data_IF_341444974699
#
_entry.id   IF_341444974699
#
_cell.length_a   1.000
_cell.length_b   1.000
_cell.length_c   1.000
_cell.angle_alpha   90.00
_cell.angle_beta   90.00
_cell.angle_gamma   90.00
#
_symmetry.space_group_name_H-M   'P 1'
#
loop_
_entity.id
_entity.type
_entity.pdbx_description
1 polymer ?
#
# COMPACT_ATOMS: atom_id res chain seq x y z
N UNK A 1 10.20 -46.79 -49.13
CA UNK A 1 9.11 -45.65 -48.03
C UNK A 1 10.22 -45.45 -46.81
N UNK A 2 11.24 -44.63 -46.61
CA UNK A 2 12.13 -44.51 -45.61
C UNK A 2 11.00 -44.17 -44.18
N UNK A 3 11.24 -44.51 -43.27
CA UNK A 3 10.95 -44.01 -41.78
C UNK A 3 12.03 -42.04 -41.62
N UNK A 4 11.11 -41.59 -41.80
CA UNK A 4 12.08 -39.82 -40.84
C UNK A 4 12.30 -40.52 -39.34
N UNK A 5 13.50 -41.24 -39.15
CA UNK A 5 13.78 -40.15 -38.04
C UNK A 5 14.17 -39.04 -37.75
N UNK A 6 13.59 -38.72 -36.63
CA UNK A 6 13.56 -37.58 -35.64
C UNK A 6 15.05 -38.25 -34.78
N UNK A 7 16.19 -37.31 -34.76
CA UNK A 7 17.35 -37.41 -34.20
C UNK A 7 17.68 -36.20 -33.79
N UNK A 8 17.06 -35.75 -32.44
CA UNK A 8 17.35 -34.55 -31.93
C UNK A 8 18.89 -34.31 -31.69
N UNK A 9 19.57 -32.69 -32.41
CA UNK A 9 20.09 -32.20 -32.71
C UNK A 9 20.22 -31.41 -31.68
N UNK A 10 21.65 -31.52 -31.27
CA UNK A 10 22.03 -30.47 -30.14
C UNK A 10 22.02 -29.29 -30.47
N UNK A 11 21.35 -28.72 -29.24
CA UNK A 11 20.80 -26.99 -29.04
C UNK A 11 21.95 -26.16 -29.56
N UNK A 12 22.11 -25.55 -30.56
CA UNK A 12 23.47 -24.66 -30.95
C UNK A 12 23.33 -23.06 -30.19
N UNK A 13 23.97 -23.05 -29.09
CA UNK A 13 23.75 -21.61 -28.47
C UNK A 13 24.27 -20.33 -29.26
N UNK A 14 25.13 -20.94 -30.52
CA UNK A 14 25.21 -19.14 -30.97
C UNK A 14 24.29 -19.21 -32.23
N UNK A 15 23.65 -20.22 -32.02
CA UNK A 15 22.42 -19.87 -33.49
C UNK A 15 21.21 -18.70 -32.85
N UNK A 16 21.10 -17.52 -33.64
CA UNK A 16 20.28 -16.53 -32.78
C UNK A 16 18.59 -17.20 -33.51
N UNK A 17 17.47 -17.34 -32.48
CA UNK A 17 16.57 -17.68 -32.72
C UNK A 17 15.63 -16.69 -32.78
N UNK A 18 14.73 -17.11 -34.40
CA UNK A 18 14.21 -16.37 -34.87
C UNK A 18 13.05 -15.99 -34.27
N UNK A 19 12.31 -14.27 -33.79
CA UNK A 19 11.42 -13.80 -33.01
C UNK A 19 9.93 -13.82 -34.14
N UNK A 20 9.21 -14.30 -33.83
CA UNK A 20 7.89 -13.89 -34.54
C UNK A 20 7.27 -13.10 -33.95
N UNK A 21 6.38 -12.44 -35.17
CA UNK A 21 5.17 -11.79 -34.74
C UNK A 21 3.99 -12.35 -35.21
N UNK A 22 2.60 -11.99 -33.95
CA UNK A 22 1.75 -13.22 -34.24
C UNK A 22 1.14 -13.15 -35.81
N UNK A 23 1.39 -12.17 -36.29
CA UNK A 23 0.56 -11.95 -38.24
C UNK A 23 1.98 -13.04 -38.70
N UNK A 24 2.94 -13.49 -38.31
CA UNK A 24 3.79 -13.87 -39.12
C UNK A 24 3.83 -15.26 -38.82
N UNK A 25 3.32 -15.96 -38.23
CA UNK A 25 2.78 -17.61 -37.85
C UNK A 25 1.49 -18.48 -38.90
N UNK A 26 1.92 -18.90 -39.85
CA UNK A 26 0.99 -19.72 -40.45
C UNK A 26 -0.21 -19.83 -39.43
N UNK A 27 -1.30 -20.12 -39.94
CA UNK A 27 -2.50 -20.47 -39.21
C UNK A 27 -2.25 -21.36 -38.96
N UNK A 28 -3.00 -21.90 -37.89
CA UNK A 28 -2.96 -23.51 -36.93
C UNK A 28 -3.42 -25.13 -37.53
N UNK A 29 -4.33 -24.35 -38.70
CA UNK A 29 -5.12 -25.32 -39.42
C UNK A 29 -4.05 -25.96 -39.69
N UNK A 30 -2.77 -25.52 -40.41
CA UNK A 30 -1.89 -26.57 -41.26
C UNK A 30 -1.33 -27.49 -40.62
N UNK A 31 -1.01 -27.13 -39.65
CA UNK A 31 -0.21 -28.28 -38.62
C UNK A 31 -0.88 -28.87 -37.81
N UNK A 32 -2.31 -29.34 -38.44
CA UNK A 32 -3.10 -30.22 -38.04
C UNK A 32 -2.95 -32.03 -38.28
N UNK A 33 -1.93 -31.98 -39.21
CA UNK A 33 -1.78 -33.14 -39.79
C UNK A 33 -0.81 -33.75 -39.08
N UNK A 34 -0.08 -33.61 -38.20
CA UNK A 34 1.30 -34.67 -37.53
C UNK A 34 0.72 -34.95 -36.16
N UNK A 35 -0.51 -35.70 -35.46
CA UNK A 35 -0.70 -37.06 -34.87
C UNK A 35 0.56 -37.34 -33.92
N UNK A 36 1.48 -36.46 -33.69
CA UNK A 36 2.87 -37.06 -32.31
C UNK A 36 2.26 -36.27 -31.19
N UNK A 37 2.24 -37.53 -30.18
CA UNK A 37 2.55 -36.68 -28.81
C UNK A 37 3.45 -36.28 -28.50
N UNK A 38 3.76 -35.00 -28.06
CA UNK A 38 5.45 -34.06 -28.09
C UNK A 38 5.26 -34.79 -26.37
N UNK A 39 6.89 -35.30 -26.03
CA UNK A 39 7.12 -35.66 -24.68
C UNK A 39 7.08 -34.29 -23.72
N UNK A 40 6.30 -34.46 -22.92
CA UNK A 40 5.77 -33.33 -21.74
C UNK A 40 7.38 -33.26 -21.01
N UNK A 41 7.62 -32.03 -21.30
CA UNK A 41 9.17 -31.56 -20.70
C UNK A 41 8.55 -30.96 -19.07
N UNK A 42 9.35 -30.99 -18.23
CA UNK A 42 8.88 -31.06 -16.95
C UNK A 42 9.48 -29.26 -17.34
N UNK A 43 8.48 -28.85 -16.44
CA UNK A 43 8.12 -27.31 -16.12
C UNK A 43 9.49 -26.36 -15.56
N UNK A 44 10.13 -27.54 -14.54
CA UNK A 44 10.98 -26.86 -13.57
C UNK A 44 10.20 -26.04 -12.76
N UNK A 45 8.64 -26.32 -12.44
CA UNK A 45 8.09 -25.72 -11.38
C UNK A 45 7.68 -26.46 -10.00
N UNK A 46 7.94 -25.85 -8.80
CA UNK A 46 7.44 -26.17 -7.78
C UNK A 46 6.02 -27.26 -7.74
N UNK A 47 5.91 -28.38 -7.73
CA UNK A 47 4.07 -29.11 -7.53
C UNK A 47 3.16 -28.34 -6.96
N UNK A 48 3.65 -27.77 -6.25
CA UNK A 48 2.02 -26.93 -5.43
C UNK A 48 1.71 -25.55 -6.95
N UNK A 49 2.69 -24.73 -7.12
CA UNK A 49 2.75 -24.13 -8.40
C UNK A 49 2.01 -24.60 -9.77
N UNK A 50 2.57 -25.92 -10.17
CA UNK A 50 1.95 -26.86 -11.12
C UNK A 50 0.45 -27.28 -11.47
N UNK A 51 -0.12 -27.04 -9.72
CA UNK A 51 -1.23 -27.39 -9.49
C UNK A 51 -2.61 -26.02 -9.49
N UNK A 52 -1.74 -24.83 -9.60
CA UNK A 52 -2.75 -23.75 -9.69
C UNK A 52 -3.85 -23.57 -10.89
N UNK A 53 -5.22 -23.81 -10.76
CA UNK A 53 -5.80 -23.61 -11.82
C UNK A 53 -5.36 -22.58 -12.81
N UNK A 54 -5.27 -21.28 -12.36
CA UNK A 54 -5.17 -20.37 -13.47
C UNK A 54 -3.52 -20.73 -14.01
N UNK A 55 -3.10 -20.95 -13.56
CA UNK A 55 -1.39 -21.33 -14.20
C UNK A 55 -1.67 -22.54 -15.15
N UNK A 56 -2.35 -23.71 -15.26
CA UNK A 56 -3.04 -24.06 -15.90
C UNK A 56 -3.49 -23.79 -16.75
N UNK A 57 -4.84 -23.31 -16.91
CA UNK A 57 -5.49 -22.88 -17.71
C UNK A 57 -4.92 -21.70 -18.21
N UNK A 58 -3.59 -20.85 -18.13
CA UNK A 58 -2.92 -20.04 -19.57
C UNK A 58 -1.66 -21.05 -20.05
N UNK A 59 -1.56 -21.82 -19.29
CA UNK A 59 -0.71 -22.94 -20.21
C UNK A 59 -1.65 -23.93 -21.41
N UNK A 60 -2.79 -24.17 -21.22
CA UNK A 60 -3.32 -24.85 -21.82
C UNK A 60 -4.03 -24.37 -23.17
N UNK A 61 -4.53 -23.20 -22.48
CA UNK A 61 -5.45 -22.38 -23.21
C UNK A 61 -4.75 -21.42 -24.11
N UNK A 62 -3.12 -20.85 -23.74
CA UNK A 62 -2.13 -20.32 -24.95
C UNK A 62 -3.13 -18.73 -24.47
N UNK A 63 -3.33 -18.12 -22.96
CA UNK A 63 -4.05 -17.54 -22.75
C UNK A 63 -2.48 -16.49 -22.05
N UNK A 64 -2.48 -15.37 -22.61
CA UNK A 64 -1.59 -14.36 -22.73
C UNK A 64 -1.80 -13.74 -21.01
N UNK A 65 -0.63 -14.52 -20.12
CA UNK A 65 -1.00 -13.61 -19.32
C UNK A 65 -0.94 -12.32 -19.24
N UNK A 66 -2.00 -11.30 -18.99
CA UNK A 66 -1.97 -9.78 -18.85
C UNK A 66 -1.04 -8.92 -18.18
N UNK A 67 0.04 -8.66 -19.06
CA UNK A 67 1.17 -7.85 -18.26
C UNK A 67 0.47 -5.73 -18.42
N UNK A 68 0.60 -5.67 -17.23
CA UNK A 68 0.12 -4.20 -16.83
C UNK A 68 1.34 -3.46 -18.12
N UNK A 69 1.06 -2.27 -18.74
CA UNK A 69 1.02 -1.31 -19.60
C UNK A 69 2.09 -0.66 -18.14
N UNK A 70 3.62 -0.35 -19.00
CA UNK A 70 4.21 0.20 -18.33
C UNK A 70 3.85 2.23 -18.91
N UNK A 71 3.79 2.82 -17.39
CA UNK A 71 3.01 3.87 -17.98
C UNK A 71 4.65 4.90 -17.59
N UNK A 72 4.53 5.94 -18.57
CA UNK A 72 5.83 6.86 -18.40
C UNK A 72 5.34 8.23 -17.42
N UNK A 73 6.03 8.34 -16.03
CA UNK A 73 6.05 9.23 -15.78
C UNK A 73 6.12 10.73 -15.81
N UNK A 74 5.85 11.67 -15.83
CA UNK A 74 6.59 13.46 -15.99
C UNK A 74 7.34 13.05 -15.04
N UNK A 75 8.74 13.46 -15.51
CA UNK A 75 10.23 13.55 -15.09
C UNK A 75 10.30 14.54 -14.15
N UNK A 76 10.00 15.88 -15.01
CA UNK A 76 10.05 17.17 -14.07
C UNK A 76 9.09 17.25 -12.65
N UNK A 77 8.09 16.40 -12.50
CA UNK A 77 7.29 16.01 -11.48
C UNK A 77 8.10 15.41 -10.57
N UNK A 78 8.49 14.21 -11.21
CA UNK A 78 9.17 13.48 -10.30
C UNK A 78 10.27 13.54 -9.24
N UNK A 79 11.49 14.57 -10.45
CA UNK A 79 12.67 14.89 -10.01
C UNK A 79 12.24 15.98 -8.54
N UNK A 80 11.30 16.82 -8.96
CA UNK A 80 10.85 17.87 -7.59
C UNK A 80 10.37 17.06 -6.39
N UNK A 81 9.55 16.16 -6.53
CA UNK A 81 9.22 15.29 -5.05
C UNK A 81 9.76 14.02 -4.46
N UNK A 82 10.77 13.76 -5.45
CA UNK A 82 11.86 12.53 -5.25
C UNK A 82 13.24 13.00 -5.26
N UNK A 83 13.78 13.66 -4.20
CA UNK A 83 15.35 14.18 -5.47
C UNK A 83 16.15 13.50 -4.79
N UNK A 84 17.35 13.19 -5.10
CA UNK A 84 18.18 12.02 -4.75
C UNK A 84 19.42 12.45 -3.78
N UNK A 85 18.65 12.71 -2.59
CA UNK A 85 19.57 13.51 -1.38
C UNK A 85 20.14 12.25 -0.83
N UNK A 86 19.75 10.89 -0.91
CA UNK A 86 20.14 9.49 -0.16
C UNK A 86 21.18 9.44 -0.14
N UNK A 87 21.93 9.45 1.12
CA UNK A 87 23.17 8.67 1.06
C UNK A 87 23.80 7.27 2.08
N UNK A 88 23.65 6.20 0.95
CA UNK A 88 24.39 4.54 1.67
C UNK A 88 25.06 5.40 2.88
N UNK A 89 24.82 4.46 3.89
CA UNK A 89 25.62 4.29 5.00
C UNK A 89 26.30 3.03 4.92
N UNK A 90 27.72 2.90 5.34
CA UNK A 90 28.80 1.71 5.43
C UNK A 90 28.64 1.16 5.98
N UNK A 91 27.43 0.65 6.64
CA UNK A 91 26.90 -0.22 7.67
C UNK A 91 25.46 -0.90 6.86
N UNK A 92 24.94 -1.91 7.59
CA UNK A 92 23.45 -2.22 6.92
C UNK A 92 22.32 -1.42 7.66
N UNK A 93 21.16 -1.39 7.56
CA UNK A 93 20.30 -0.47 7.79
C UNK A 93 19.97 -1.58 8.92
N UNK A 94 19.64 -1.06 10.08
CA UNK A 94 18.95 -2.08 11.04
C UNK A 94 17.90 -1.10 11.33
N UNK A 95 16.89 -1.22 11.03
CA UNK A 95 15.25 -0.86 11.18
C UNK A 95 15.14 -1.20 12.12
N UNK A 96 14.88 0.38 13.14
CA UNK A 96 14.13 0.08 14.82
C UNK A 96 12.87 -0.34 14.27
N UNK A 97 11.94 -1.12 15.35
CA UNK A 97 10.52 -0.64 15.02
C UNK A 97 10.13 0.46 15.00
N UNK A 98 9.21 1.21 13.93
CA UNK A 98 8.37 2.25 13.89
C UNK A 98 7.84 3.13 14.73
N UNK A 99 9.24 3.69 15.51
CA UNK A 99 7.90 4.91 16.61
C UNK A 99 6.80 5.61 16.03
N UNK A 100 5.99 5.47 16.64
CA UNK A 100 4.98 6.35 16.29
C UNK A 100 5.49 8.14 16.65
N UNK A 101 6.04 8.51 15.18
CA UNK A 101 6.45 9.84 15.19
C UNK A 101 5.14 10.14 15.67
N UNK A 102 4.98 11.47 16.65
CA UNK A 102 3.91 12.38 16.88
C UNK A 102 3.78 13.34 16.55
N UNK A 103 5.47 13.62 15.88
CA UNK A 103 5.69 15.52 15.70
C UNK A 103 5.66 15.35 13.80
N UNK A 104 4.91 14.35 13.30
CA UNK A 104 4.34 14.59 11.60
C UNK A 104 3.09 14.45 11.80
N UNK A 105 2.02 15.72 11.76
CA UNK A 105 1.00 15.70 11.45
C UNK A 105 0.19 14.36 10.56
N UNK A 106 -1.25 14.24 10.42
CA UNK A 106 -1.83 12.75 9.99
C UNK A 106 -2.71 14.00 8.54
N UNK A 107 -2.70 15.23 9.10
CA UNK A 107 -3.40 15.93 8.00
C UNK A 107 -2.15 16.48 6.96
N UNK A 108 -2.39 16.32 5.68
CA UNK A 108 -1.80 17.08 4.83
C UNK A 108 -2.93 17.82 4.23
N UNK A 109 -2.06 19.30 3.79
CA UNK A 109 -2.91 20.27 2.87
C UNK A 109 -3.38 19.75 1.33
N UNK A 110 -4.85 20.69 1.11
CA UNK A 110 -5.24 20.23 -0.42
C UNK A 110 -4.93 21.52 -0.79
N UNK A 111 -5.27 21.62 -1.91
CA UNK A 111 -4.96 22.82 -2.83
C UNK A 111 -5.95 24.09 -2.24
N UNK A 112 -7.13 23.82 -1.94
CA UNK A 112 -8.25 24.77 -1.53
C UNK A 112 -7.68 25.02 -0.25
N UNK A 113 -6.53 24.65 0.44
CA UNK A 113 -6.06 25.04 1.96
C UNK A 113 -4.70 25.85 1.17
N UNK A 114 -3.93 25.43 0.27
CA UNK A 114 -2.90 26.17 -0.28
C UNK A 114 -3.45 27.47 -0.53
N UNK A 115 -4.37 27.47 -1.10
CA UNK A 115 -5.37 28.70 -1.54
C UNK A 115 -5.74 29.66 -0.90
N UNK A 116 -6.60 29.18 0.50
CA UNK A 116 -6.80 30.09 1.83
C UNK A 116 -5.69 30.49 2.65
N UNK A 117 -4.45 29.46 2.80
CA UNK A 117 -3.29 30.56 3.38
C UNK A 117 -2.64 31.45 2.54
N UNK A 118 -2.75 31.17 1.40
CA UNK A 118 -1.88 32.46 0.27
C UNK A 118 -2.68 33.82 0.60
N UNK A 119 -4.24 33.55 0.25
CA UNK A 119 -4.75 34.58 1.27
C UNK A 119 -4.55 35.17 2.50
N UNK A 120 -4.06 34.43 3.51
CA UNK A 120 -3.81 34.48 4.78
C UNK A 120 -2.65 34.78 5.14
N UNK A 121 -1.82 35.59 4.51
CA UNK A 121 -0.55 36.33 4.81
C UNK A 121 -0.18 37.12 5.91
N UNK A 122 -1.50 38.07 6.64
CA UNK A 122 -1.97 38.74 7.61
C UNK A 122 -0.70 37.81 8.71
N UNK A 123 -1.59 36.31 8.62
CA UNK A 123 -1.20 35.30 9.92
C UNK A 123 -0.04 35.01 10.05
N UNK A 124 0.80 35.05 9.31
CA UNK A 124 2.63 34.46 9.38
C UNK A 124 2.45 32.95 9.78
N UNK A 125 1.28 32.35 8.94
CA UNK A 125 1.90 31.07 9.41
C UNK A 125 2.55 30.17 8.14
N UNK A 126 3.31 29.55 8.30
CA UNK A 126 3.52 28.07 7.46
C UNK A 126 2.53 27.17 7.42
N UNK A 127 3.01 26.09 6.44
CA UNK A 127 2.10 24.98 5.74
C UNK A 127 2.35 24.35 6.57
N UNK A 128 3.49 23.68 7.44
CA UNK A 128 3.78 22.99 8.49
C UNK A 128 2.59 23.25 9.71
N UNK A 129 2.81 24.06 10.02
CA UNK A 129 2.39 24.75 11.15
C UNK A 129 0.67 24.82 11.26
N UNK A 130 0.21 25.03 9.88
CA UNK A 130 -1.35 25.29 9.08
C UNK A 130 -1.84 23.61 9.49
N UNK A 131 -1.01 22.64 9.03
CA UNK A 131 -1.48 21.02 8.67
C UNK A 131 -1.16 20.83 10.48
N UNK A 132 -0.52 21.00 11.34
CA UNK A 132 -0.49 21.03 13.30
C UNK A 132 -1.59 21.21 13.60
N UNK A 133 -2.05 22.20 13.03
CA UNK A 133 -3.50 23.07 13.66
C UNK A 133 -4.92 22.04 13.75
N UNK A 134 -4.81 21.79 11.84
CA UNK A 134 -5.78 21.23 11.44
C UNK A 134 -5.75 19.83 11.91
N UNK A 135 -4.87 18.97 12.20
CA UNK A 135 -4.21 17.98 12.76
C UNK A 135 -4.68 17.70 14.22
N UNK A 136 -4.56 18.55 15.08
CA UNK A 136 -5.01 18.89 16.29
C UNK A 136 -6.48 19.11 16.51
N UNK A 137 -7.11 19.78 15.81
CA UNK A 137 -8.66 20.12 15.80
C UNK A 137 -9.71 18.97 15.41
N UNK A 138 -9.03 18.05 14.49
CA UNK A 138 -9.34 17.20 13.49
C UNK A 138 -9.31 16.04 14.79
N UNK A 139 -8.19 15.41 15.54
CA UNK A 139 -7.89 14.51 16.43
C UNK A 139 -8.60 14.76 17.53
N UNK A 140 -8.87 16.27 17.90
CA UNK A 140 -9.78 16.52 19.20
C UNK A 140 -11.32 16.42 18.77
N UNK A 141 -11.60 16.45 17.87
CA UNK A 141 -13.30 15.96 17.02
C UNK A 141 -13.91 14.96 16.92
N UNK A 142 -13.43 14.10 17.51
CA UNK A 142 -13.51 12.48 17.49
C UNK A 142 -15.34 12.58 17.41
N UNK A 143 -16.05 12.43 18.97
CA UNK A 143 -17.50 12.16 18.71
C UNK A 143 -19.00 14.01 18.31
N UNK A 144 -18.03 14.60 18.82
CA UNK A 144 -17.92 16.24 19.16
C UNK A 144 -17.24 16.94 18.62
N UNK A 145 -18.36 18.00 18.00
CA UNK A 145 -16.94 19.07 17.48
C UNK A 145 -16.95 19.92 18.12
N UNK A 146 -15.29 19.77 17.93
CA UNK A 146 -14.33 20.82 19.13
C UNK A 146 -15.16 22.23 19.71
N UNK A 147 -15.57 22.86 20.19
CA UNK A 147 -15.64 24.34 20.59
C UNK A 147 -14.99 25.44 20.23
N UNK A 148 -14.92 26.86 19.79
CA UNK A 148 -13.81 27.63 20.02
C UNK A 148 -13.09 27.88 20.72
N UNK A 149 -13.83 27.92 22.19
CA UNK A 149 -12.84 28.13 23.36
C UNK A 149 -11.86 26.71 23.45
N UNK A 150 -12.27 25.65 23.33
CA UNK A 150 -11.44 24.52 23.19
C UNK A 150 -10.30 24.85 22.07
N UNK A 151 -10.80 24.88 20.88
CA UNK A 151 -10.14 25.29 20.09
C UNK A 151 -8.83 25.82 20.48
N UNK A 152 -9.30 27.37 20.98
CA UNK A 152 -8.20 28.12 21.42
C UNK A 152 -7.08 27.46 22.16
N UNK A 153 -7.62 27.06 23.43
CA UNK A 153 -6.80 26.23 24.34
C UNK A 153 -5.90 24.85 23.62
N UNK A 154 -6.15 24.23 22.29
CA UNK A 154 -5.46 23.10 21.98
C UNK A 154 -4.55 23.75 21.14
N UNK A 155 -4.78 25.49 20.38
CA UNK A 155 -3.95 25.69 19.39
C UNK A 155 -2.60 26.48 20.27
N UNK A 156 -2.90 26.75 21.00
CA UNK A 156 -1.83 27.86 21.65
C UNK A 156 -0.91 28.70 21.11
N UNK A 157 -2.04 29.39 20.28
CA UNK A 157 -1.66 30.17 19.57
C UNK A 157 -2.30 31.57 19.70
N UNK A 158 -2.19 33.31 18.98
CA UNK A 158 -2.61 34.08 19.12
C UNK A 158 -4.16 33.90 18.81
N UNK A 159 -4.88 35.13 19.28
CA UNK A 159 -6.88 34.87 19.02
C UNK A 159 -7.01 34.99 17.88
N UNK A 160 -6.13 35.55 16.84
CA UNK A 160 -6.86 36.05 15.45
C UNK A 160 -6.74 35.06 14.61
N UNK A 161 -5.51 34.17 14.63
CA UNK A 161 -4.82 32.66 14.16
C UNK A 161 -5.49 31.93 14.36
N UNK A 162 -5.84 31.56 15.39
CA UNK A 162 -6.71 30.77 16.52
C UNK A 162 -8.08 30.51 16.04
N UNK A 163 -8.92 31.68 16.04
CA UNK A 163 -9.98 31.60 15.42
C UNK A 163 -10.32 31.12 13.77
N UNK A 164 -9.75 32.37 13.05
CA UNK A 164 -9.45 32.22 11.64
C UNK A 164 -8.92 30.81 11.19
N UNK A 165 -8.25 30.26 11.38
CA UNK A 165 -8.04 28.83 11.48
C UNK A 165 -8.88 27.91 12.00
N UNK A 166 -9.54 27.60 12.89
CA UNK A 166 -11.14 27.10 13.19
C UNK A 166 -12.35 27.66 12.95
N UNK A 167 -12.73 28.94 11.98
CA UNK A 167 -13.54 29.11 11.18
C UNK A 167 -13.52 28.36 9.58
N UNK A 168 -12.21 28.17 9.39
CA UNK A 168 -12.15 27.48 8.19
C UNK A 168 -12.09 25.82 8.29
N UNK A 169 -11.23 25.57 9.23
CA UNK A 169 -11.48 24.35 10.19
C UNK A 169 -13.12 23.53 10.02
N UNK A 170 -13.85 24.33 11.02
CA UNK A 170 -15.66 24.54 10.86
C UNK A 170 -16.25 24.17 9.34
N UNK A 171 -15.91 25.14 8.98
CA UNK A 171 -16.89 25.26 7.50
C UNK A 171 -16.31 24.50 6.43
N UNK A 172 -15.15 23.87 6.75
CA UNK A 172 -14.43 22.95 5.69
C UNK A 172 -14.99 21.60 5.96
N UNK A 173 -15.03 21.31 7.42
CA UNK A 173 -15.80 19.51 8.27
C UNK A 173 -17.79 19.97 7.66
N UNK A 174 -17.94 21.17 7.76
CA UNK A 174 -19.70 21.11 7.27
C UNK A 174 -20.21 20.76 6.04
N UNK A 175 -19.04 21.32 5.11
CA UNK A 175 -18.90 20.92 3.52
C UNK A 175 -18.79 20.04 3.00
N UNK A 176 -17.84 19.03 3.85
CA UNK A 176 -17.13 17.58 3.60
C UNK A 176 -18.42 16.65 4.29
N UNK A 177 -19.36 16.94 5.34
CA UNK A 177 -20.17 16.16 6.35
C UNK A 177 -18.66 14.55 6.41
N UNK A 178 -18.03 14.66 6.12
CA UNK A 178 -17.01 13.69 6.83
C UNK A 178 -15.87 14.30 7.64
N UNK A 179 -14.91 13.15 7.90
CA UNK A 179 -13.76 13.79 8.75
C UNK A 179 -12.62 14.09 8.07
N UNK A 180 -11.64 15.13 7.80
CA UNK A 180 -10.77 15.31 7.05
C UNK A 180 -9.71 14.25 6.54
N UNK A 181 -9.07 13.80 7.95
CA UNK A 181 -8.65 13.01 7.62
C UNK A 181 -9.24 11.45 7.56
N UNK A 182 -8.76 11.28 6.57
CA UNK A 182 -9.45 10.42 5.67
C UNK A 182 -8.88 8.73 6.68
N UNK A 183 -9.53 7.57 6.91
CA UNK A 183 -9.12 6.63 7.39
C UNK A 183 -9.49 5.20 6.59
N UNK A 184 -9.11 4.22 6.68
CA UNK A 184 -9.48 3.20 6.28
C UNK A 184 -10.85 2.26 6.77
N UNK A 185 -11.83 1.85 6.54
CA UNK A 185 -13.33 1.29 7.13
C UNK A 185 -12.69 0.13 8.05
N UNK A 186 -12.69 0.02 9.33
CA UNK A 186 -12.40 -1.11 9.76
C UNK A 186 -13.92 -2.08 10.70
N UNK A 187 -14.32 -2.78 10.85
CA UNK A 187 -15.09 -3.18 11.51
C UNK A 187 -15.33 -3.06 13.10
N UNK A 188 -16.76 -2.26 13.34
CA UNK A 188 -17.16 -1.53 13.92
C UNK A 188 -17.13 -2.58 15.63
N UNK A 189 -17.45 -3.86 14.98
CA UNK A 189 -17.52 -4.80 16.08
C UNK A 189 -17.01 -6.41 15.55
N UNK A 190 -15.95 -7.31 16.60
CA UNK A 190 -15.65 -8.16 16.04
C UNK A 190 -16.55 -9.15 15.98
N UNK A 191 -16.61 -9.77 14.38
CA UNK A 191 -17.50 -10.68 13.86
C UNK A 191 -18.92 -10.12 13.33
N UNK A 192 -18.79 -9.13 13.10
CA UNK A 192 -19.81 -8.19 12.37
C UNK A 192 -19.65 -8.49 10.94
N UNK A 193 -20.47 -9.76 10.23
CA UNK A 193 -20.41 -10.10 8.93
C UNK A 193 -21.40 -8.71 8.03
N UNK A 194 -20.15 -8.26 7.54
CA UNK A 194 -20.90 -6.94 6.34
C UNK A 194 -20.28 -7.60 4.96
N UNK A 195 -20.85 -7.36 3.99
CA UNK A 195 -20.52 -7.65 2.41
C UNK A 195 -19.93 -6.60 2.06
N UNK A 196 -19.51 -5.53 2.74
CA UNK A 196 -18.97 -4.39 2.45
C UNK A 196 -17.11 -4.75 1.65
N UNK A 197 -17.41 -4.11 0.33
CA UNK A 197 -15.89 -4.45 -0.34
C UNK A 197 -14.67 -3.73 0.27
N UNK A 198 -15.14 -2.30 1.05
CA UNK A 198 -14.30 -1.45 1.76
C UNK A 198 -13.74 -2.20 3.44
N UNK A 199 -14.05 -2.91 3.55
CA UNK A 199 -13.97 -3.76 5.13
C UNK A 199 -12.36 -4.34 5.18
N UNK A 200 -11.70 -3.37 5.56
CA UNK A 200 -10.35 -4.29 5.65
C UNK A 200 -10.15 -4.78 7.23
N UNK A 201 -8.91 -5.27 7.06
CA UNK A 201 -8.57 -5.13 8.23
C UNK A 201 -9.29 -5.85 9.81
N UNK A 202 -9.77 -6.73 9.30
CA UNK A 202 -11.04 -7.20 10.26
C UNK A 202 -10.11 -7.98 11.81
N UNK A 203 -10.64 -8.02 12.61
CA UNK A 203 -9.84 -8.59 13.66
C UNK A 203 -10.81 -9.76 13.99
N UNK A 204 -10.33 -11.24 13.39
CA UNK A 204 -10.66 -12.23 13.79
C UNK A 204 -10.33 -12.37 15.51
N UNK A 205 -11.19 -12.54 16.43
CA UNK A 205 -10.53 -13.32 17.49
C UNK A 205 -9.61 -14.35 17.79
N UNK A 206 -8.26 -13.94 17.44
CA UNK A 206 -7.52 -14.84 17.86
C UNK A 206 -7.96 -15.23 19.59
N UNK A 207 -8.37 -16.46 19.67
CA UNK A 207 -9.17 -16.84 21.23
C UNK A 207 -7.92 -16.62 22.33
N UNK A 208 -7.64 -15.14 22.60
CA UNK A 208 -6.48 -15.45 23.65
C UNK A 208 -6.71 -16.53 24.59
N UNK A 209 -5.34 -17.28 24.82
CA UNK A 209 -5.39 -18.49 25.20
C UNK A 209 -4.64 -17.99 27.11
N UNK A 210 -5.37 -18.05 27.15
CA UNK A 210 -4.80 -17.20 28.91
C UNK A 210 -4.44 -18.69 29.47
N UNK A 211 -3.34 -18.53 30.03
CA UNK A 211 -2.83 -20.07 31.01
C UNK A 211 -3.21 -20.48 31.86
N UNK A 212 -3.28 -21.56 32.12
CA UNK A 212 -4.00 -22.25 33.32
C UNK A 212 -3.29 -21.81 34.66
N UNK A 213 -3.84 -21.16 35.49
CA UNK A 213 -2.92 -21.29 36.72
C UNK A 213 -1.85 -21.45 37.09
N UNK A 214 -0.63 -20.79 36.76
CA UNK A 214 0.68 -22.08 36.87
C UNK A 214 1.70 -20.77 37.76
N UNK A 215 2.24 -20.54 38.83
CA UNK A 215 3.11 -20.55 39.73
C UNK A 215 4.12 -19.69 39.28
N UNK A 216 4.47 -19.17 38.34
CA UNK A 216 5.75 -18.37 37.66
C UNK A 216 5.55 -17.47 37.60
N UNK A 217 4.78 -16.47 38.19
CA UNK A 217 4.75 -14.77 38.35
C UNK A 217 6.06 -14.09 38.87
N UNK A 218 6.78 -14.61 40.23
CA UNK A 218 7.78 -13.79 40.87
C UNK A 218 9.21 -13.97 39.84
N UNK A 219 9.54 -14.64 39.34
CA UNK A 219 10.34 -15.05 38.60
C UNK A 219 10.21 -14.39 36.85
N UNK A 220 9.23 -14.21 36.73
CA UNK A 220 9.14 -13.46 35.32
C UNK A 220 8.65 -11.95 35.72
N UNK A 221 8.40 -11.33 36.96
CA UNK A 221 8.36 -10.29 37.42
C UNK A 221 9.80 -9.51 37.84
N UNK A 222 10.81 -10.20 38.60
CA UNK A 222 12.44 -9.77 38.76
C UNK A 222 12.71 -10.06 37.14
N UNK A 223 12.58 -10.78 36.13
CA UNK A 223 13.08 -10.17 35.14
C UNK A 223 12.21 -8.95 34.38
N UNK A 224 11.50 -8.54 34.67
CA UNK A 224 10.75 -7.44 34.25
C UNK A 224 11.50 -6.39 35.00
N UNK A 225 11.91 -6.83 35.70
CA UNK A 225 12.52 -5.25 37.04
C UNK A 225 14.04 -5.50 36.51
N UNK A 226 14.39 -6.34 35.83
CA UNK A 226 15.80 -6.30 35.43
C UNK A 226 16.15 -5.64 33.45
N UNK A 227 14.42 -6.01 32.79
CA UNK A 227 14.89 -5.17 31.83
C UNK A 227 14.22 -3.83 31.71
N UNK A 228 13.71 -3.33 32.91
CA UNK A 228 13.54 -1.89 33.10
C UNK A 228 14.61 -0.85 33.13
#
# INVERSE_FOLDING_TARGET
>A
MSKLSFRARHLDPSKQMPIYLAEELPDLPEYSAINRAVPQMPSGMEKEEESEHHLQRAICTGLIIPTPEVLQTDQPFYDAYYPPDYKMPRQMIHMQPLGLDTEVPDYDMDSADEDWLSQQQRLELTELKFEQMMDRLEKSSGQTVVTLNEAKSLLNQDDETSISVYDYWLNKRLKMQHPLILTVKTESRPGASSNNPYLAFRRRTEKMQTRKNRKNDEASYEKMLKLR
#
